data_IF_454118744750
#
_entry.id   IF_454118744750
#
_cell.length_a   1.000
_cell.length_b   1.000
_cell.length_c   1.000
_cell.angle_alpha   90.00
_cell.angle_beta   90.00
_cell.angle_gamma   90.00
#
_symmetry.space_group_name_H-M   'P 1'
#
loop_
_entity.id
_entity.type
_entity.pdbx_description
1 polymer ?
#
# COMPACT_ATOMS: atom_id res chain seq x y z
N UNK A 1 -14.70 -4.78 -4.14
CA UNK A 1 -14.84 -4.06 -4.66
C UNK A 1 -14.81 -3.77 -6.20
N UNK A 2 -15.66 -3.53 -7.23
CA UNK A 2 -15.36 -3.33 -8.78
C UNK A 2 -14.53 -1.69 -8.86
N UNK A 3 -13.97 -1.88 -10.35
CA UNK A 3 -13.54 -0.56 -10.38
C UNK A 3 -14.73 0.32 -10.15
N UNK A 4 -15.69 0.55 -10.53
CA UNK A 4 -17.00 1.83 -10.60
C UNK A 4 -16.82 1.94 -8.94
N UNK A 5 -17.21 1.31 -7.74
CA UNK A 5 -16.99 1.60 -6.40
C UNK A 5 -15.87 2.12 -5.84
N UNK A 6 -15.14 2.41 -6.41
CA UNK A 6 -13.50 2.75 -6.28
C UNK A 6 -13.43 4.15 -7.24
N UNK A 7 -13.89 4.36 -7.96
CA UNK A 7 -13.17 5.31 -8.82
C UNK A 7 -13.63 6.81 -8.52
N UNK A 8 -13.07 8.06 -8.37
CA UNK A 8 -14.03 8.83 -7.40
C UNK A 8 -13.50 9.14 -6.03
N UNK A 9 -13.42 8.18 -5.27
CA UNK A 9 -13.12 8.39 -4.32
C UNK A 9 -11.66 8.12 -3.84
N UNK A 10 -11.10 9.26 -2.61
CA UNK A 10 -10.31 9.13 -1.95
C UNK A 10 -9.74 7.26 -1.37
N UNK A 11 -8.51 7.16 -1.52
CA UNK A 11 -8.40 5.98 -0.46
C UNK A 11 -8.83 6.19 0.66
N UNK A 12 -8.58 6.93 1.47
CA UNK A 12 -9.31 7.51 2.85
C UNK A 12 -10.65 7.38 3.39
N UNK A 13 -11.64 7.75 2.07
CA UNK A 13 -12.78 8.00 2.16
C UNK A 13 -13.61 6.02 2.29
N UNK A 14 -12.76 5.77 1.57
CA UNK A 14 -13.37 4.27 1.41
C UNK A 14 -12.16 3.06 2.11
N UNK A 15 -11.35 3.64 2.71
CA UNK A 15 -10.44 2.76 4.19
C UNK A 15 -9.82 3.68 5.04
N UNK A 16 -10.75 4.27 5.77
CA UNK A 16 -10.21 5.05 6.74
C UNK A 16 -9.00 4.58 7.72
N UNK A 17 -9.22 3.33 7.91
CA UNK A 17 -7.72 2.87 9.03
C UNK A 17 -6.70 2.68 8.02
N UNK A 18 -6.67 2.62 7.04
CA UNK A 18 -4.81 3.07 5.98
C UNK A 18 -4.33 4.18 6.66
N UNK A 19 -4.73 4.97 7.05
CA UNK A 19 -4.48 5.99 7.87
C UNK A 19 -3.13 5.97 9.25
N UNK A 20 -3.73 4.59 9.79
CA UNK A 20 -2.59 4.27 11.52
C UNK A 20 -1.71 3.20 10.45
N UNK A 21 -1.87 3.24 9.30
CA UNK A 21 -0.42 2.28 8.66
C UNK A 21 0.43 2.72 8.17
N UNK A 22 2.05 2.19 8.25
CA UNK A 22 2.56 2.93 7.42
C UNK A 22 3.03 2.79 5.99
N UNK A 23 1.27 2.29 5.41
CA UNK A 23 1.25 2.80 3.78
C UNK A 23 0.72 3.83 3.67
N UNK A 24 -0.12 4.46 4.73
CA UNK A 24 -0.62 5.57 4.20
C UNK A 24 0.69 7.14 4.56
N UNK A 25 1.53 6.71 5.31
CA UNK A 25 2.65 7.57 5.71
C UNK A 25 3.79 7.56 4.13
N UNK A 26 4.20 6.31 3.51
CA UNK A 26 4.67 6.16 2.08
C UNK A 26 4.02 6.84 0.59
N UNK A 27 2.62 7.09 0.99
CA UNK A 27 1.56 7.51 -0.15
C UNK A 27 1.81 9.02 0.39
N UNK A 28 1.36 9.78 1.70
CA UNK A 28 1.89 10.94 1.49
C UNK A 28 2.74 11.54 1.29
N UNK A 29 4.20 11.29 1.93
CA UNK A 29 5.65 11.30 1.54
C UNK A 29 6.00 11.45 0.03
N UNK A 30 5.23 10.05 -0.92
CA UNK A 30 5.44 10.47 -1.99
C UNK A 30 4.56 11.31 -2.85
N UNK A 31 3.35 12.11 -2.23
CA UNK A 31 2.59 13.02 -2.98
C UNK A 31 3.22 14.13 -2.70
N UNK A 32 3.84 14.24 -1.04
CA UNK A 32 4.57 15.82 -0.69
C UNK A 32 6.06 15.72 -1.43
N UNK A 33 6.75 15.04 -1.26
CA UNK A 33 8.08 15.58 -1.32
C UNK A 33 8.50 14.96 -2.95
N UNK A 34 7.18 14.12 -3.80
CA UNK A 34 7.41 13.76 -5.45
C UNK A 34 8.43 12.97 -5.75
N UNK A 35 9.10 12.26 -4.38
CA UNK A 35 10.19 11.08 -4.80
C UNK A 35 9.16 9.49 -4.62
N UNK A 36 10.17 8.31 -5.19
CA UNK A 36 9.77 7.67 -4.93
C UNK A 36 9.86 6.56 -3.91
N UNK A 37 8.91 6.06 -3.20
CA UNK A 37 8.66 5.56 -1.68
C UNK A 37 8.57 3.66 -2.05
N UNK A 38 8.95 3.39 -0.57
CA UNK A 38 8.87 1.89 -0.55
C UNK A 38 8.28 1.52 1.05
N UNK A 39 7.32 0.41 0.97
CA UNK A 39 7.58 0.14 2.09
C UNK A 39 7.20 -1.10 2.57
N UNK A 40 7.71 -2.32 3.53
CA UNK A 40 7.39 -3.46 4.19
C UNK A 40 7.03 -3.42 4.87
N UNK A 41 5.65 -3.57 4.87
CA UNK A 41 5.13 -3.82 6.76
C UNK A 41 4.07 -5.08 6.94
N UNK A 42 3.54 -6.03 7.94
CA UNK A 42 2.87 -6.58 8.44
C UNK A 42 0.82 -6.50 7.80
N UNK A 43 0.83 -7.53 6.54
CA UNK A 43 -0.05 -7.13 6.74
C UNK A 43 -1.22 -8.09 6.95
N UNK A 44 -3.10 -7.86 7.02
CA UNK A 44 -3.89 -8.79 7.83
C UNK A 44 -4.50 -8.85 6.41
N UNK A 45 -4.14 -10.00 5.51
CA UNK A 45 -5.42 -10.40 3.73
C UNK A 45 -6.44 -10.46 4.20
N UNK A 46 -7.45 -10.06 3.53
CA UNK A 46 -8.89 -10.59 3.77
C UNK A 46 -9.26 -11.72 3.88
N UNK A 47 -8.51 -12.75 3.66
CA UNK A 47 -8.46 -14.19 3.66
C UNK A 47 -8.48 -14.62 5.17
N UNK A 48 -8.34 -13.59 6.07
CA UNK A 48 -7.30 -13.89 7.52
C UNK A 48 -6.34 -14.63 7.57
N UNK A 49 -5.51 -14.49 6.41
CA UNK A 49 -4.05 -14.34 6.55
C UNK A 49 -3.23 -13.54 7.11
N UNK A 50 -2.28 -14.09 7.78
CA UNK A 50 -1.07 -12.97 8.23
C UNK A 50 0.22 -13.04 7.10
N UNK A 51 0.60 -11.47 7.17
CA UNK A 51 1.87 -11.84 6.08
C UNK A 51 2.65 -10.41 6.00
N UNK A 52 3.38 -10.39 4.56
CA UNK A 52 4.16 -9.33 4.62
C UNK A 52 3.35 -9.04 3.26
N UNK A 53 3.08 -7.61 3.11
CA UNK A 53 3.03 -6.77 2.03
C UNK A 53 3.92 -5.45 1.68
N UNK A 54 4.65 -5.65 0.26
CA UNK A 54 5.48 -4.33 0.03
C UNK A 54 4.29 -3.59 -0.77
N UNK A 55 4.46 -2.31 -0.28
CA UNK A 55 4.44 -1.59 -1.86
C UNK A 55 5.26 -0.22 -1.97
N UNK A 56 5.14 -0.13 -3.52
CA UNK A 56 5.89 0.58 -3.90
C UNK A 56 5.91 1.53 -4.31
N UNK A 57 5.72 3.41 -3.96
CA UNK A 57 4.79 4.42 -4.46
C UNK A 57 5.72 5.22 -5.53
N UNK A 58 5.31 5.49 -6.46
CA UNK A 58 5.94 6.16 -7.55
C UNK A 58 5.01 7.49 -7.62
N UNK A 59 5.50 8.71 -7.64
CA UNK A 59 5.04 9.70 -8.50
C UNK A 59 4.88 10.16 -9.53
N UNK A 60 3.45 10.44 -10.21
CA UNK A 60 3.41 10.59 -11.33
C UNK A 60 2.18 11.94 -11.59
N UNK A 61 2.04 12.70 -13.09
CA UNK A 61 1.47 13.58 -12.73
C UNK A 61 -0.08 13.67 -12.58
N UNK A 62 -0.28 14.65 -11.31
CA UNK A 62 -1.70 14.46 -10.68
C UNK A 62 -1.53 13.93 -9.86
N UNK A 63 -0.92 12.35 -9.32
CA UNK A 63 -0.78 11.54 -8.23
C UNK A 63 0.12 10.80 -7.92
N UNK A 64 -0.02 9.64 -7.07
CA UNK A 64 1.09 8.80 -7.73
C UNK A 64 0.12 7.74 -7.72
N UNK A 65 1.30 6.47 -8.43
CA UNK A 65 1.08 5.05 -8.42
C UNK A 65 1.41 4.18 -7.46
N UNK A 66 0.67 3.19 -6.93
CA UNK A 66 0.94 2.18 -6.01
C UNK A 66 1.19 0.94 -6.48
N UNK A 67 2.24 0.47 -6.64
CA UNK A 67 2.38 -0.97 -7.00
C UNK A 67 2.50 -1.90 -5.86
N UNK A 68 1.60 -2.93 -4.99
CA UNK A 68 1.63 -3.56 -3.78
C UNK A 68 1.67 -5.16 -4.54
N UNK A 69 2.66 -5.60 -3.66
CA UNK A 69 2.75 -7.03 -3.63
C UNK A 69 2.84 -8.19 -2.30
N UNK A 70 2.55 -9.10 -2.48
CA UNK A 70 2.51 -10.15 -1.45
C UNK A 70 3.93 -10.70 -1.52
N UNK A 71 4.50 -10.24 -0.29
CA UNK A 71 6.13 -10.83 0.02
C UNK A 71 6.05 -12.50 0.69
N UNK A 72 4.82 -12.31 0.87
CA UNK A 72 5.28 -13.56 2.35
C UNK A 72 6.10 -14.29 2.69
N UNK A 73 5.76 -15.24 1.21
CA UNK A 73 6.43 -16.31 0.76
C UNK A 73 8.01 -16.17 0.89
N UNK A 74 8.43 -15.03 0.14
CA UNK A 74 9.91 -14.66 0.20
C UNK A 74 10.71 -14.52 1.59
N UNK A 75 9.89 -13.66 2.32
CA UNK A 75 10.24 -13.64 4.13
C UNK A 75 10.15 -14.49 4.48
N UNK A 76 9.30 -15.83 4.26
CA UNK A 76 9.81 -16.88 5.13
C UNK A 76 10.76 -17.59 4.89
N UNK A 77 10.86 -18.04 3.56
CA UNK A 77 12.50 -18.27 3.26
C UNK A 77 13.68 -17.41 3.34
N UNK A 78 13.51 -16.12 3.35
CA UNK A 78 14.84 -15.92 3.89
C UNK A 78 15.16 -15.84 5.69
N UNK A 79 13.95 -16.24 5.91
CA UNK A 79 14.51 -16.51 7.54
C UNK A 79 14.30 -18.31 8.05
N UNK A 80 14.64 -19.00 7.10
CA UNK A 80 15.10 -20.18 7.05
C UNK A 80 16.23 -20.71 6.82
#
# INVERSE_FOLDING_TARGET
MTPEQIIGHTLTELFPEVKGTPFYEVYREAMEKRTVQSVVSPFLFRDGREGFYEVKVYPVTGGILCIGRDITTQKRMEMA
#
